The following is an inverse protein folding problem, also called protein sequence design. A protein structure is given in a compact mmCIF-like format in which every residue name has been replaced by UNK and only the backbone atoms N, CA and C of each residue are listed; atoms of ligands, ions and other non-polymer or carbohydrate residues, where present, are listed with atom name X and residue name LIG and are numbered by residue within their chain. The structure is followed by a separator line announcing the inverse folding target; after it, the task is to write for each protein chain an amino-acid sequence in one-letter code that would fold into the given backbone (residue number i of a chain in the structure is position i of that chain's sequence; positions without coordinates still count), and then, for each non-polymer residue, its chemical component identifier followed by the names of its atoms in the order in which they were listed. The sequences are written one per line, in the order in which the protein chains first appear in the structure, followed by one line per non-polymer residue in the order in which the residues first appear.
data_IF_800121585374
#
_entry.id   IF_800121585374
#
_cell.length_a   1.000
_cell.length_b   1.000
_cell.length_c   1.000
_cell.angle_alpha   90.00
_cell.angle_beta   90.00
_cell.angle_gamma   90.00
#
_symmetry.space_group_name_H-M   'P 1'
#
loop_
_entity.id
_entity.type
_entity.pdbx_description
1 polymer ?
#
# COMPACT_ATOMS: atom_id res chain seq x y z
N UNK A 1 -6.30 7.42 -15.77
CA UNK A 1 -5.79 6.42 -14.96
C UNK A 1 -6.19 6.99 -13.08
N UNK A 2 -6.47 6.60 -12.58
CA UNK A 2 -7.39 7.78 -11.91
C UNK A 2 -6.12 7.71 -10.30
N UNK A 3 -5.79 8.84 -9.92
CA UNK A 3 -4.55 8.86 -8.71
C UNK A 3 -5.79 9.37 -7.78
N UNK A 4 -5.64 7.87 -6.93
CA UNK A 4 -5.99 7.93 -5.80
C UNK A 4 -5.52 7.03 -4.83
N UNK A 5 -5.63 7.69 -3.56
CA UNK A 5 -4.93 5.90 -2.18
C UNK A 5 -5.78 5.27 -1.79
N UNK A 6 -7.16 5.07 -2.28
CA UNK A 6 -7.98 4.03 -2.27
C UNK A 6 -8.55 3.60 -3.13
N UNK A 7 -8.99 2.27 -3.72
CA UNK A 7 -9.80 2.11 -4.66
C UNK A 7 -10.70 1.44 -4.42
N UNK A 8 -11.67 1.55 -4.75
CA UNK A 8 -13.31 0.46 -4.75
C UNK A 8 -13.26 -0.73 -6.08
N UNK A 9 -13.15 -2.31 -5.52
CA UNK A 9 -12.98 -3.43 -6.03
C UNK A 9 -14.02 -4.04 -5.82
N UNK A 10 -14.97 -4.12 -6.91
CA UNK A 10 -16.03 -4.47 -7.08
C UNK A 10 -15.87 -6.54 -7.07
N UNK A 11 -16.80 -7.15 -6.47
CA UNK A 11 -16.79 -8.60 -5.99
C UNK A 11 -16.80 -9.06 -7.69
N UNK A 12 -15.75 -10.22 -7.14
CA UNK A 12 -15.05 -11.34 -8.97
C UNK A 12 -15.05 -10.34 -9.80
N UNK A 13 -13.73 -9.39 -9.38
CA UNK A 13 -13.06 -8.77 -10.49
C UNK A 13 -11.42 -8.27 -10.10
N UNK A 14 -10.91 -8.20 -10.86
CA UNK A 14 -9.30 -7.47 -10.82
C UNK A 14 -9.15 -6.41 -11.22
N UNK A 15 -8.28 -5.88 -10.10
CA UNK A 15 -7.66 -4.04 -10.19
C UNK A 15 -6.23 -3.81 -10.53
N UNK A 16 -5.69 -3.73 -11.07
CA UNK A 16 -4.31 -3.12 -11.04
C UNK A 16 -3.65 -1.95 -10.53
N UNK A 17 -3.11 -1.95 -9.48
CA UNK A 17 -2.71 -0.66 -9.16
C UNK A 17 -1.78 -0.32 -9.19
N UNK A 18 -0.82 0.50 -9.50
CA UNK A 18 0.56 1.25 -9.77
C UNK A 18 0.99 2.10 -8.73
N UNK A 19 1.90 2.25 -7.64
CA UNK A 19 2.03 2.96 -6.88
C UNK A 19 3.58 3.15 -7.00
N UNK A 20 4.60 4.46 -6.51
CA UNK A 20 5.53 4.99 -6.55
C UNK A 20 5.75 5.75 -5.22
N UNK A 21 6.52 4.81 -4.31
CA UNK A 21 7.04 5.86 -2.94
C UNK A 21 7.74 6.87 -3.38
N UNK A 22 7.82 7.52 -3.15
CA UNK A 22 8.70 9.14 -3.07
C UNK A 22 9.38 9.31 -2.26
N UNK A 23 9.56 9.05 -0.92
CA UNK A 23 10.27 9.30 0.27
C UNK A 23 9.72 8.57 1.57
N UNK A 24 10.39 8.59 2.68
CA UNK A 24 9.44 8.20 3.98
C UNK A 24 9.84 6.94 4.30
N UNK A 25 11.36 5.64 3.85
CA UNK A 25 11.38 4.40 4.34
C UNK A 25 10.74 4.17 5.78
N UNK A 26 10.37 2.88 5.71
CA UNK A 26 9.43 2.64 7.43
C UNK A 26 8.36 1.60 6.83
N UNK A 27 8.08 1.84 8.30
CA UNK A 27 6.55 1.18 8.20
C UNK A 27 5.65 1.53 7.54
N UNK A 28 4.30 1.03 6.80
CA UNK A 28 3.18 1.35 6.76
C UNK A 28 2.54 -0.10 6.54
N UNK A 29 1.11 0.71 6.31
CA UNK A 29 -0.02 -0.10 6.01
C UNK A 29 -1.02 -0.10 4.68
N UNK A 30 -1.51 -1.54 4.42
CA UNK A 30 -2.59 -1.38 3.56
C UNK A 30 -3.64 -2.35 4.27
N UNK A 31 -4.83 -1.75 4.08
CA UNK A 31 -6.06 -2.42 4.60
C UNK A 31 -7.26 -2.03 3.80
N UNK A 32 -8.46 -3.08 4.00
CA UNK A 32 -9.99 -2.49 3.46
C UNK A 32 -10.43 -1.13 3.99
N UNK A 33 -10.41 0.33 3.70
CA UNK A 33 -11.40 1.03 4.36
C UNK A 33 -12.55 0.67 4.60
N UNK A 34 -12.84 -0.98 5.23
CA UNK A 34 -13.95 -1.06 6.04
C UNK A 34 -13.73 -1.15 7.18
N UNK A 35 -14.37 -0.61 8.38
CA UNK A 35 -13.23 -0.69 9.65
C UNK A 35 -14.01 -2.05 10.48
N UNK A 36 -14.94 -2.30 10.04
CA UNK A 36 -14.85 -4.17 10.56
C UNK A 36 -13.90 -4.84 9.93
N UNK A 37 -13.84 -4.91 8.66
CA UNK A 37 -13.04 -5.59 7.63
C UNK A 37 -12.14 -5.04 8.20
N UNK A 38 -11.05 -3.73 8.71
CA UNK A 38 -9.60 -3.88 9.09
C UNK A 38 -9.08 -4.42 10.23
N UNK A 39 -10.19 -4.34 11.27
CA UNK A 39 -9.89 -4.37 12.44
C UNK A 39 -9.65 -6.04 12.94
N UNK A 40 -10.74 -7.07 11.58
CA UNK A 40 -10.73 -8.52 11.71
C UNK A 40 -9.22 -9.01 11.24
N UNK A 41 -8.28 -8.07 10.16
CA UNK A 41 -7.46 -8.91 9.92
C UNK A 41 -7.25 -8.44 8.12
N UNK A 42 -8.44 -7.66 7.78
CA UNK A 42 -7.92 -7.08 6.54
C UNK A 42 -7.49 -6.26 6.24
N UNK A 43 -5.68 -5.74 7.01
CA UNK A 43 -4.82 -5.42 7.10
C UNK A 43 -3.50 -5.83 6.89
N UNK A 44 -2.60 -5.28 5.99
CA UNK A 44 -1.30 -5.52 6.18
C UNK A 44 0.16 -4.52 6.20
N UNK A 45 0.60 -5.22 6.76
CA UNK A 45 2.26 -3.96 7.38
C UNK A 45 3.01 -4.32 5.87
N UNK A 46 3.83 -3.30 5.06
CA UNK A 46 4.22 -2.86 3.78
C UNK A 46 5.88 -2.17 4.81
N UNK A 47 6.89 -2.52 4.42
CA UNK A 47 8.17 -2.04 4.73
C UNK A 47 8.51 -1.42 3.28
N UNK A 48 8.42 0.05 3.70
CA UNK A 48 9.02 1.01 2.07
C UNK A 48 11.06 0.62 2.68
N UNK A 49 11.18 0.31 1.98
CA UNK A 49 12.79 0.53 1.39
C UNK A 49 13.81 1.68 1.22
N UNK A 50 13.80 2.14 1.99
CA UNK A 50 15.26 3.34 1.59
C UNK A 50 15.64 3.02 0.20
N UNK A 51 16.17 3.91 -0.13
CA UNK A 51 16.85 3.64 -1.41
C UNK A 51 18.80 3.14 -0.85
N UNK A 52 19.14 1.85 -0.91
CA UNK A 52 20.24 1.25 -0.95
C UNK A 52 21.44 1.75 -1.81
N UNK A 53 21.11 3.06 -2.53
CA UNK A 53 22.16 3.45 -3.40
C UNK A 53 23.15 3.75 -2.59
N UNK A 54 23.14 4.52 -1.43
CA UNK A 54 23.79 5.35 -0.55
C UNK A 54 24.68 4.89 0.24
N UNK A 55 24.98 3.71 0.25
CA UNK A 55 26.16 2.89 0.97
C UNK A 55 27.04 1.71 0.07
N UNK A 56 27.15 2.37 -0.43
CA UNK A 56 28.45 2.05 -1.71
C UNK A 56 29.19 2.95 -1.82
N UNK A 57 29.85 3.38 -0.90
CA UNK A 57 31.25 4.46 -0.91
C UNK A 57 31.76 4.17 0.75
#
# INVERSE_FOLDING_TARGET
MQVSTRVRIPKDTVVVVRMRFLGWPGKTVFHCHILPHEDTGMMQNILVLGDQHHERH
#
